data_IF_050776424495
#
_entry.id   IF_050776424495
#
_cell.length_a   1.000
_cell.length_b   1.000
_cell.length_c   1.000
_cell.angle_alpha   90.00
_cell.angle_beta   90.00
_cell.angle_gamma   90.00
#
_symmetry.space_group_name_H-M   'P 1'
#
loop_
_entity.id
_entity.type
_entity.pdbx_description
1 polymer ?
#
# COMPACT_ATOMS: atom_id res chain seq x y z
N UNK A 1 -28.52 -7.48 39.38
CA UNK A 1 -28.44 -7.04 37.95
C UNK A 1 -27.65 -6.15 37.42
N UNK A 2 -26.05 -5.89 37.94
CA UNK A 2 -25.59 -4.91 37.81
C UNK A 2 -24.55 -5.33 36.20
N UNK A 3 -24.33 -6.53 35.87
CA UNK A 3 -23.05 -6.76 35.01
C UNK A 3 -23.55 -6.23 33.56
N UNK A 4 -24.87 -5.97 33.39
CA UNK A 4 -25.16 -5.83 32.04
C UNK A 4 -24.79 -3.97 31.71
N UNK A 5 -25.44 -2.95 32.52
CA UNK A 5 -25.17 -2.01 32.95
C UNK A 5 -23.24 -1.53 33.25
N UNK A 6 -22.84 -2.43 33.56
CA UNK A 6 -21.18 -2.46 33.63
C UNK A 6 -21.16 -2.47 32.08
N UNK A 7 -21.45 -3.56 31.82
CA UNK A 7 -21.07 -3.89 30.43
C UNK A 7 -21.45 -3.17 28.60
N UNK A 8 -22.91 -1.99 29.25
CA UNK A 8 -23.02 -1.05 28.25
C UNK A 8 -22.44 0.14 28.73
N UNK A 9 -21.86 0.69 29.86
CA UNK A 9 -21.15 1.48 30.08
C UNK A 9 -19.61 1.47 29.12
N UNK A 10 -19.21 0.15 29.51
CA UNK A 10 -17.77 0.26 29.10
C UNK A 10 -17.61 0.42 27.72
N UNK A 11 -18.91 -0.19 26.44
CA UNK A 11 -18.95 -0.14 25.44
C UNK A 11 -18.49 1.38 24.91
N UNK A 12 -20.14 2.28 26.23
CA UNK A 12 -20.21 3.35 25.68
C UNK A 12 -18.97 4.36 25.59
N UNK A 13 -18.17 4.55 26.64
CA UNK A 13 -16.36 4.69 26.86
C UNK A 13 -16.10 4.15 25.81
N UNK A 14 -15.73 3.03 25.05
CA UNK A 14 -14.60 2.89 23.96
C UNK A 14 -15.30 4.02 22.48
N UNK A 15 -16.79 3.61 22.50
CA UNK A 15 -17.27 4.42 21.51
C UNK A 15 -17.28 6.28 21.67
N UNK A 16 -16.96 6.60 22.80
CA UNK A 16 -16.98 8.16 22.89
C UNK A 16 -15.75 8.67 22.44
N UNK A 17 -14.63 7.59 23.31
CA UNK A 17 -13.32 7.58 22.68
C UNK A 17 -12.74 7.69 21.93
N UNK A 18 -13.21 6.44 20.53
CA UNK A 18 -13.27 6.71 19.42
C UNK A 18 -13.88 7.58 18.42
N UNK A 19 -14.72 7.95 19.10
CA UNK A 19 -15.52 9.42 18.04
C UNK A 19 -14.55 10.47 18.49
N UNK A 20 -14.13 10.66 19.62
CA UNK A 20 -13.18 11.79 20.19
C UNK A 20 -11.77 11.64 19.18
N UNK A 21 -11.43 10.55 18.58
CA UNK A 21 -10.60 10.13 17.80
C UNK A 21 -10.88 10.35 16.41
N UNK A 22 -11.77 10.14 15.85
CA UNK A 22 -12.35 10.65 14.63
C UNK A 22 -12.52 11.70 14.01
N UNK A 23 -12.34 12.91 15.18
CA UNK A 23 -12.43 14.19 14.98
C UNK A 23 -11.37 14.55 14.05
N UNK A 24 -11.32 15.31 13.11
CA UNK A 24 -10.18 15.76 12.17
C UNK A 24 -9.54 15.11 11.65
N UNK A 25 -10.09 13.30 11.36
CA UNK A 25 -9.74 12.80 10.38
C UNK A 25 -10.16 12.76 8.85
N UNK A 26 -9.36 13.01 8.22
CA UNK A 26 -9.91 13.61 6.78
C UNK A 26 -8.65 12.76 5.66
N UNK A 27 -9.44 12.28 4.63
CA UNK A 27 -9.00 12.36 3.26
C UNK A 27 -8.88 13.94 2.66
N UNK A 28 -7.77 13.59 2.46
CA UNK A 28 -7.39 15.45 1.59
C UNK A 28 -7.61 15.58 -0.17
N UNK A 29 -6.38 14.21 -0.61
CA UNK A 29 -6.70 13.66 -2.11
C UNK A 29 -5.69 12.73 -2.05
N UNK A 30 -5.66 11.39 -1.36
CA UNK A 30 -5.09 10.27 -1.07
C UNK A 30 -4.85 9.32 -2.19
N UNK A 31 -6.28 9.15 -3.06
CA UNK A 31 -6.38 9.04 -4.24
C UNK A 31 -5.56 9.45 -5.73
N UNK A 32 -5.74 10.27 -5.58
CA UNK A 32 -5.04 11.18 -6.94
C UNK A 32 -3.40 11.55 -6.43
N UNK A 33 -2.83 11.44 -5.05
CA UNK A 33 -1.16 11.42 -5.01
C UNK A 33 -1.10 9.42 -5.14
N UNK A 34 -2.38 8.33 -5.05
CA UNK A 34 -1.38 7.32 -5.44
C UNK A 34 -1.55 7.36 -7.13
N UNK A 35 -2.57 7.80 -8.06
CA UNK A 35 -2.66 7.92 -9.21
C UNK A 35 -1.50 8.49 -9.65
N UNK A 36 -1.12 9.82 -9.47
CA UNK A 36 -0.03 10.37 -10.01
C UNK A 36 1.32 9.84 -9.31
N UNK A 37 1.31 8.80 -8.73
CA UNK A 37 2.57 7.64 -8.26
C UNK A 37 2.89 6.87 -9.70
N UNK A 38 1.77 6.23 -9.97
CA UNK A 38 2.10 5.33 -10.69
C UNK A 38 1.46 5.48 -12.47
N UNK A 39 1.25 6.52 -12.75
CA UNK A 39 1.28 7.27 -13.95
C UNK A 39 2.14 7.63 -14.73
N UNK A 40 3.18 8.67 -13.61
CA UNK A 40 3.96 9.29 -13.92
C UNK A 40 5.42 9.14 -12.80
N UNK A 41 5.15 8.77 -11.76
CA UNK A 41 6.76 9.12 -11.26
C UNK A 41 6.94 7.48 -11.20
N UNK A 42 6.80 6.49 -10.83
CA UNK A 42 6.99 5.18 -10.94
C UNK A 42 7.63 4.95 -12.47
N UNK A 43 6.78 4.83 -13.22
CA UNK A 43 7.49 4.81 -14.70
C UNK A 43 8.42 5.31 -15.37
N UNK A 44 8.63 6.86 -15.17
CA UNK A 44 9.56 7.34 -15.18
C UNK A 44 10.64 7.03 -14.60
N UNK A 45 10.94 7.02 -13.19
CA UNK A 45 11.83 6.91 -12.27
C UNK A 45 12.32 5.44 -12.65
N UNK A 46 11.74 4.46 -13.09
CA UNK A 46 12.09 2.78 -13.54
C UNK A 46 12.39 3.15 -14.73
N UNK A 47 11.74 3.58 -15.63
CA UNK A 47 12.63 3.62 -17.01
C UNK A 47 14.44 4.36 -17.53
N UNK A 48 13.92 5.54 -16.31
CA UNK A 48 15.10 6.08 -16.09
C UNK A 48 16.55 5.49 -15.56
N UNK A 49 16.27 5.13 -14.49
CA UNK A 49 17.25 3.92 -13.38
C UNK A 49 17.68 2.83 -14.10
N UNK A 50 16.63 2.04 -15.23
CA UNK A 50 16.88 0.85 -15.90
C UNK A 50 17.91 1.18 -16.80
N UNK A 51 17.80 2.05 -17.58
CA UNK A 51 18.34 2.64 -18.83
C UNK A 51 19.98 3.24 -18.28
N UNK A 52 19.83 3.89 -17.27
CA UNK A 52 21.01 4.37 -16.13
C UNK A 52 22.15 3.19 -16.15
N UNK A 53 21.22 2.01 -15.48
CA UNK A 53 21.97 1.02 -14.60
C UNK A 53 22.75 0.30 -15.82
N UNK A 54 21.56 0.12 -17.08
CA UNK A 54 21.96 -1.08 -18.36
C UNK A 54 23.62 0.07 -19.15
N UNK A 55 23.54 1.14 -18.90
CA UNK A 55 24.48 2.16 -19.50
C UNK A 55 25.90 1.37 -18.47
N UNK A 56 25.80 1.86 -17.25
CA UNK A 56 26.68 1.42 -16.12
C UNK A 56 26.86 -0.06 -15.94
N UNK A 57 26.17 -1.18 -16.41
CA UNK A 57 26.78 -1.97 -16.55
C UNK A 57 27.67 -2.64 -17.58
N UNK A 58 27.09 -1.83 -19.04
CA UNK A 58 27.96 -1.60 -20.06
C UNK A 58 29.12 -1.03 -19.81
N UNK A 59 29.37 -0.44 -19.03
CA UNK A 59 31.00 0.52 -18.28
C UNK A 59 31.69 -0.54 -17.65
N UNK A 60 30.97 -1.43 -16.74
CA UNK A 60 31.65 -1.96 -15.59
C UNK A 60 32.32 -3.66 -16.77
N UNK A 61 31.38 -4.17 -17.46
CA UNK A 61 31.34 -5.88 -17.77
C UNK A 61 32.14 -5.46 -19.12
N UNK A 62 32.28 -4.22 -20.14
CA UNK A 62 32.22 -4.16 -21.69
C UNK A 62 30.92 -4.26 -22.07
N UNK A 63 31.40 -4.99 -23.85
CA UNK A 63 30.27 -4.63 -24.64
C UNK A 63 30.30 -6.36 -25.54
N UNK A 64 30.44 -7.21 -24.21
CA UNK A 64 29.70 -8.57 -25.23
C UNK A 64 28.19 -8.98 -25.14
N UNK A 65 27.95 -9.38 -26.31
CA UNK A 65 27.04 -9.80 -26.36
C UNK A 65 25.85 -11.07 -25.25
N UNK A 66 27.16 -11.97 -25.01
CA UNK A 66 26.83 -12.79 -24.37
C UNK A 66 26.41 -11.93 -22.69
N UNK A 67 26.86 -10.76 -22.37
CA UNK A 67 26.54 -10.30 -20.94
C UNK A 67 25.31 -9.08 -20.82
N UNK A 68 24.40 -9.63 -22.04
CA UNK A 68 22.99 -8.70 -21.73
C UNK A 68 22.21 -8.78 -20.81
N UNK A 69 22.42 -9.83 -19.97
CA UNK A 69 21.52 -10.32 -18.73
C UNK A 69 22.07 -9.84 -18.06
N UNK A 70 23.11 -10.08 -18.06
CA UNK A 70 24.36 -9.29 -15.94
C UNK A 70 23.82 -7.83 -16.66
N UNK A 71 24.22 -6.90 -17.52
CA UNK A 71 23.52 -5.39 -17.92
C UNK A 71 22.03 -5.07 -17.51
N UNK A 72 21.10 -6.03 -17.83
CA UNK A 72 19.33 -6.31 -17.52
C UNK A 72 19.28 -6.10 -15.93
N UNK A 73 20.12 -7.01 -15.23
CA UNK A 73 20.17 -7.06 -13.97
C UNK A 73 20.41 -6.36 -12.83
N UNK A 74 21.83 -5.68 -13.31
CA UNK A 74 22.06 -3.99 -13.31
C UNK A 74 21.42 -3.44 -12.84
N UNK A 75 20.77 -2.99 -14.29
CA UNK A 75 19.16 -2.03 -14.33
C UNK A 75 18.06 -2.26 -13.80
N UNK A 76 18.14 -3.47 -13.20
CA UNK A 76 16.93 -4.09 -12.50
C UNK A 76 17.23 -3.85 -11.19
N UNK A 77 18.52 -3.90 -10.45
CA UNK A 77 18.79 -3.93 -9.30
C UNK A 77 18.69 -2.34 -8.88
N UNK A 78 19.46 -1.75 -9.91
CA UNK A 78 19.12 -0.07 -9.67
C UNK A 78 17.42 0.63 -9.47
N UNK A 79 17.12 0.05 -10.28
CA UNK A 79 15.41 -0.06 -10.51
C UNK A 79 14.88 -0.28 -9.54
N UNK A 80 14.95 -1.04 -8.81
CA UNK A 80 14.85 -1.55 -7.48
C UNK A 80 14.93 -0.66 -6.19
N UNK A 81 16.11 -0.69 -5.79
CA UNK A 81 16.46 0.65 -4.89
C UNK A 81 15.84 1.90 -5.42
N UNK A 82 15.69 2.50 -6.42
CA UNK A 82 15.02 3.58 -6.89
C UNK A 82 13.56 3.41 -6.45
N UNK A 83 12.86 2.61 -6.59
CA UNK A 83 11.30 2.14 -6.50
C UNK A 83 11.25 2.38 -5.37
N UNK A 84 12.36 1.68 -4.21
CA UNK A 84 12.00 1.53 -2.62
C UNK A 84 12.28 3.01 -2.27
N UNK A 85 13.30 3.88 -2.73
CA UNK A 85 13.75 4.72 -1.83
C UNK A 85 12.52 5.95 -2.14
N UNK A 86 12.58 5.83 -3.78
CA UNK A 86 11.86 6.79 -4.32
C UNK A 86 10.42 6.61 -3.98
N UNK A 87 9.93 5.41 -3.69
CA UNK A 87 8.67 5.26 -2.95
C UNK A 87 8.64 5.96 -1.51
N UNK A 88 9.48 5.55 -0.38
CA UNK A 88 9.72 5.92 0.70
C UNK A 88 9.58 7.51 0.77
N UNK A 89 10.40 8.19 -0.35
CA UNK A 89 10.51 9.87 -0.57
C UNK A 89 9.25 10.18 -0.43
N UNK A 90 8.72 9.69 -2.22
CA UNK A 90 7.28 9.68 -1.98
C UNK A 90 6.17 9.85 -1.20
N UNK A 91 6.30 8.80 -0.67
CA UNK A 91 5.42 8.20 0.53
C UNK A 91 5.36 9.08 1.71
N UNK A 92 6.42 9.70 2.26
CA UNK A 92 6.56 11.40 2.82
C UNK A 92 6.22 12.45 2.56
N UNK A 93 6.46 12.72 1.29
CA UNK A 93 6.58 13.36 0.54
C UNK A 93 5.02 14.83 0.20
N UNK A 94 4.30 13.41 -0.61
CA UNK A 94 3.44 13.07 -0.84
C UNK A 94 1.93 12.36 -0.65
N UNK A 95 2.02 11.30 0.23
CA UNK A 95 1.16 10.67 0.64
C UNK A 95 0.34 10.78 2.13
N UNK A 96 2.00 10.72 3.13
CA UNK A 96 1.78 10.97 4.10
C UNK A 96 0.75 12.65 4.48
N UNK A 97 1.11 13.46 3.91
CA UNK A 97 0.83 14.98 4.01
C UNK A 97 -0.52 14.63 2.95
N UNK A 98 -1.15 13.69 2.10
CA UNK A 98 -2.57 13.84 1.90
C UNK A 98 -3.56 13.20 2.46
N UNK A 99 -3.49 12.83 3.74
CA UNK A 99 -4.53 12.41 5.01
C UNK A 99 -4.37 13.41 6.02
N UNK A 100 -5.16 13.42 6.63
CA UNK A 100 -4.91 14.40 8.00
C UNK A 100 -5.76 12.87 9.06
N UNK A 101 -4.66 12.64 10.05
CA UNK A 101 -4.64 11.18 11.15
C UNK A 101 -4.38 12.21 12.09
N UNK A 102 -4.94 11.60 13.13
CA UNK A 102 -4.93 11.91 14.56
C UNK A 102 -3.41 10.62 14.99
N UNK A 103 -2.81 11.19 15.72
CA UNK A 103 -1.75 9.97 16.46
C UNK A 103 -1.73 8.62 16.56
N UNK A 104 -3.50 8.11 17.19
CA UNK A 104 -3.73 6.93 17.56
C UNK A 104 -4.55 6.43 16.52
N UNK A 105 -4.85 4.89 16.23
CA UNK A 105 -5.54 4.57 15.33
C UNK A 105 -7.13 4.65 16.24
N UNK A 106 -7.73 4.87 15.49
CA UNK A 106 -9.32 5.22 16.21
C UNK A 106 -9.93 3.68 16.52
N UNK A 107 -9.35 2.77 16.23
CA UNK A 107 -10.10 1.27 16.11
C UNK A 107 -9.33 0.95 17.48
N UNK A 108 -8.31 1.38 18.12
CA UNK A 108 -7.26 0.67 19.49
C UNK A 108 -8.45 0.64 20.43
N UNK A 109 -8.96 1.16 21.02
CA UNK A 109 -9.45 0.66 21.79
C UNK A 109 -11.18 0.15 21.87
N UNK A 110 -11.67 -0.17 20.39
CA UNK A 110 -12.71 -1.03 20.27
C UNK A 110 -12.50 -2.66 20.31
N UNK A 111 -13.60 -3.51 21.26
CA UNK A 111 -13.48 -4.51 20.82
C UNK A 111 -13.20 -5.49 19.75
N UNK A 112 -12.52 -6.38 19.72
CA UNK A 112 -12.21 -7.44 18.52
C UNK A 112 -13.96 -7.69 17.77
N UNK A 113 -14.99 -8.24 17.87
CA UNK A 113 -15.87 -7.81 17.30
C UNK A 113 -16.57 -6.32 16.61
N UNK A 114 -16.38 -5.10 17.25
CA UNK A 114 -16.38 -4.12 17.05
C UNK A 114 -15.48 -3.71 15.65
N UNK A 115 -14.31 -3.93 15.90
CA UNK A 115 -13.66 -3.46 14.57
C UNK A 115 -13.73 -4.67 13.42
N UNK A 116 -14.26 -5.86 13.76
CA UNK A 116 -14.74 -6.61 12.62
C UNK A 116 -15.93 -5.94 11.92
N UNK A 117 -16.59 -5.89 12.65
CA UNK A 117 -18.42 -5.14 12.06
C UNK A 117 -17.35 -3.76 11.26
N UNK A 118 -17.16 -3.16 11.57
CA UNK A 118 -16.34 -1.39 11.08
C UNK A 118 -15.74 -2.14 9.45
N UNK A 119 -14.83 -2.85 9.60
CA UNK A 119 -13.93 -3.61 8.42
C UNK A 119 -14.88 -4.34 7.86
N UNK A 120 -16.03 -4.82 8.31
CA UNK A 120 -17.12 -5.78 7.49
C UNK A 120 -18.26 -3.98 6.54
N UNK A 121 -18.13 -3.22 7.30
CA UNK A 121 -19.19 -2.06 6.95
C UNK A 121 -18.21 -1.32 5.37
N UNK A 122 -16.64 -1.07 6.13
CA UNK A 122 -15.73 -0.45 5.47
C UNK A 122 -15.44 -1.39 3.70
N UNK A 123 -15.84 -2.67 3.66
CA UNK A 123 -15.52 -3.61 2.63
C UNK A 123 -17.00 -3.58 2.33
N UNK A 124 -18.27 -3.11 2.73
CA UNK A 124 -19.73 -3.63 1.94
C UNK A 124 -19.97 -4.64 2.20
N UNK A 125 -19.67 -5.52 3.45
CA UNK A 125 -20.36 -6.66 3.72
C UNK A 125 -21.33 -6.84 4.72
N UNK A 126 -21.52 -5.36 4.93
CA UNK A 126 -22.11 -5.03 6.58
C UNK A 126 -22.79 -4.09 6.54
N UNK A 127 -24.42 -3.98 6.78
CA UNK A 127 -24.85 -2.33 6.60
C UNK A 127 -24.28 -1.44 7.33
N UNK A 128 -24.27 0.01 6.89
CA UNK A 128 -23.60 0.73 7.37
C UNK A 128 -24.49 1.67 8.73
N UNK A 129 -23.73 1.28 10.02
CA UNK A 129 -24.77 1.98 11.19
C UNK A 129 -24.41 3.16 11.10
N UNK A 130 -25.52 4.50 10.97
CA UNK A 130 -25.50 5.89 11.32
C UNK A 130 -24.73 6.37 12.69
N UNK A 131 -24.99 5.92 13.58
CA UNK A 131 -24.68 6.30 14.62
C UNK A 131 -22.96 6.66 14.67
N UNK A 132 -22.35 5.01 14.09
CA UNK A 132 -20.97 5.35 14.42
C UNK A 132 -20.14 5.54 12.80
N UNK A 133 -21.03 6.36 12.33
CA UNK A 133 -20.41 6.78 10.81
C UNK A 133 -19.23 7.51 10.71
N UNK A 134 -19.06 8.38 11.80
CA UNK A 134 -17.70 9.39 11.98
C UNK A 134 -16.45 8.48 11.91
N UNK A 135 -16.66 7.70 12.72
CA UNK A 135 -15.75 6.03 13.52
C UNK A 135 -15.13 5.49 12.12
N UNK A 136 -16.44 4.92 11.54
CA UNK A 136 -16.37 4.16 10.38
C UNK A 136 -15.46 4.57 9.11
N UNK A 137 -15.86 5.98 9.23
CA UNK A 137 -15.37 6.89 7.99
C UNK A 137 -13.40 6.78 8.77
N UNK A 138 -13.06 7.87 9.86
CA UNK A 138 -11.88 7.61 9.95
C UNK A 138 -11.04 6.03 9.63
N UNK A 139 -11.55 5.77 10.68
CA UNK A 139 -10.59 4.20 9.93
C UNK A 139 -11.14 3.79 8.65
N UNK A 140 -12.03 3.75 8.01
CA UNK A 140 -11.71 4.10 6.47
C UNK A 140 -10.23 4.56 5.93
N UNK A 141 -10.16 5.92 6.46
CA UNK A 141 -9.49 7.00 5.65
C UNK A 141 -8.08 6.86 6.25
N UNK A 142 -7.80 5.61 7.36
CA UNK A 142 -6.97 5.18 8.01
C UNK A 142 -6.24 3.93 7.08
N UNK A 143 -6.87 3.00 7.09
CA UNK A 143 -6.88 1.96 6.13
C UNK A 143 -6.48 2.13 4.67
N UNK A 144 -7.23 3.68 4.21
CA UNK A 144 -6.91 3.91 2.93
C UNK A 144 -5.79 4.55 3.16
N UNK A 145 -4.90 5.27 3.99
CA UNK A 145 -3.60 5.51 3.97
C UNK A 145 -2.66 4.46 4.02
N UNK A 146 -3.01 3.62 4.85
CA UNK A 146 -2.30 1.98 5.19
C UNK A 146 -2.02 1.21 3.44
N UNK A 147 -2.85 1.64 2.92
CA UNK A 147 -2.96 0.83 1.28
C UNK A 147 -2.15 1.41 0.44
N UNK A 148 -2.28 2.80 0.39
CA UNK A 148 -1.23 3.34 -0.33
C UNK A 148 -0.02 3.50 0.26
N UNK A 149 0.00 3.16 1.67
CA UNK A 149 1.81 3.32 1.79
C UNK A 149 2.25 2.30 1.37
N UNK A 150 1.48 0.67 1.07
CA UNK A 150 1.83 -0.64 0.28
C UNK A 150 2.09 -0.42 -0.45
N UNK A 151 1.10 -0.02 -1.89
CA UNK A 151 0.89 0.31 -2.62
C UNK A 151 1.91 1.19 -3.33
N UNK A 152 3.00 1.85 -2.91
CA UNK A 152 4.07 2.78 -3.15
C UNK A 152 5.12 1.59 -3.15
N UNK A 153 5.29 1.19 -1.75
CA UNK A 153 6.78 0.02 -1.60
C UNK A 153 7.04 -0.92 -2.89
N UNK A 154 5.50 -1.78 -2.66
CA UNK A 154 5.53 -2.75 -3.00
C UNK A 154 5.81 -3.33 -4.89
N UNK A 155 5.95 -2.33 -5.60
CA UNK A 155 6.61 -2.32 -6.85
C UNK A 155 7.86 -2.78 -6.57
N UNK A 156 8.86 -2.49 -5.61
CA UNK A 156 9.88 -3.12 -5.54
C UNK A 156 10.72 -4.62 -5.43
N UNK A 157 9.46 -5.28 -4.98
CA UNK A 157 9.10 -6.67 -4.62
C UNK A 157 9.62 -7.11 -5.82
N UNK A 158 8.59 -7.50 -7.01
CA UNK A 158 8.63 -7.89 -8.58
C UNK A 158 9.78 -7.65 -8.94
N UNK A 159 10.51 -6.42 -8.82
CA UNK A 159 11.76 -6.19 -9.18
C UNK A 159 12.91 -6.61 -9.01
N UNK A 160 13.02 -6.87 -7.63
CA UNK A 160 14.08 -7.51 -7.42
C UNK A 160 14.28 -8.60 -7.47
N UNK A 161 12.84 -9.53 -7.41
CA UNK A 161 12.84 -11.23 -7.91
C UNK A 161 13.33 -11.08 -9.54
N UNK A 162 12.62 -10.16 -10.37
CA UNK A 162 13.35 -10.10 -12.03
C UNK A 162 14.60 -10.08 -11.88
N UNK A 163 15.47 -9.21 -11.18
CA UNK A 163 16.73 -9.00 -11.20
C UNK A 163 17.18 -10.53 -10.95
N UNK A 164 17.25 -10.85 -9.55
CA UNK A 164 17.28 -12.70 -9.53
C UNK A 164 17.07 -13.28 -10.52
N UNK A 165 15.99 -13.16 -11.15
CA UNK A 165 15.41 -14.77 -11.98
C UNK A 165 16.58 -14.21 -13.36
N UNK A 166 16.80 -13.14 -13.52
CA UNK A 166 17.81 -13.30 -14.73
C UNK A 166 19.55 -13.56 -14.59
N UNK A 167 19.98 -13.56 -13.72
CA UNK A 167 21.27 -13.84 -12.74
C UNK A 167 21.03 -15.41 -12.57
N UNK A 168 20.14 -16.27 -12.70
CA UNK A 168 20.13 -17.50 -12.75
C UNK A 168 19.68 -17.92 -13.88
N UNK A 169 19.11 -17.55 -14.65
CA UNK A 169 18.51 -17.97 -15.84
C UNK A 169 19.40 -19.05 -16.72
N UNK A 170 21.02 -19.01 -16.25
CA UNK A 170 21.80 -19.69 -17.05
C UNK A 170 23.02 -20.61 -16.07
N UNK A 171 22.18 -21.16 -14.36
CA UNK A 171 22.78 -21.98 -13.58
C UNK A 171 22.11 -22.62 -13.04
N UNK A 172 21.32 -22.47 -12.71
CA UNK A 172 19.99 -23.35 -11.97
C UNK A 172 17.89 -23.54 -12.05
N UNK A 173 17.74 -24.16 -12.57
CA UNK A 173 16.42 -24.08 -13.25
C UNK A 173 15.18 -23.99 -12.09
N UNK A 174 15.23 -24.26 -11.07
CA UNK A 174 14.63 -24.55 -10.09
C UNK A 174 14.36 -22.76 -9.62
N UNK A 175 15.99 -22.23 -9.40
CA UNK A 175 15.32 -21.26 -8.33
C UNK A 175 14.82 -19.88 -9.35
N UNK A 176 15.41 -20.46 -10.80
CA UNK A 176 14.11 -19.00 -11.44
C UNK A 176 12.76 -19.52 -11.91
N UNK A 177 12.00 -20.63 -11.85
CA UNK A 177 10.94 -20.72 -11.58
C UNK A 177 10.27 -20.27 -9.93
N UNK A 178 10.78 -20.36 -9.00
CA UNK A 178 10.65 -19.44 -7.15
C UNK A 178 11.27 -18.11 -7.73
N UNK A 179 11.94 -17.34 -8.83
CA UNK A 179 11.43 -15.86 -8.82
C UNK A 179 10.49 -15.79 -9.46
N UNK A 180 9.81 -16.65 -10.54
CA UNK A 180 9.19 -16.13 -11.70
C UNK A 180 7.82 -16.30 -10.39
N UNK A 181 7.80 -17.23 -9.80
CA UNK A 181 6.69 -17.92 -8.72
C UNK A 181 6.48 -16.17 -7.85
N UNK A 182 7.45 -16.52 -7.76
CA UNK A 182 7.27 -14.83 -6.40
C UNK A 182 7.44 -13.61 -6.88
N UNK A 183 7.67 -13.48 -8.10
CA UNK A 183 7.52 -12.13 -9.35
C UNK A 183 5.43 -12.21 -9.22
N UNK A 184 4.95 -13.16 -10.07
CA UNK A 184 3.59 -13.42 -10.52
C UNK A 184 2.77 -13.34 -8.85
N UNK A 185 2.94 -13.80 -7.99
CA UNK A 185 2.17 -13.43 -6.54
C UNK A 185 2.59 -11.87 -6.29
N UNK A 186 3.60 -11.53 -6.42
CA UNK A 186 3.92 -9.90 -5.97
C UNK A 186 2.89 -9.28 -7.13
N UNK A 187 2.64 -9.79 -8.54
CA UNK A 187 2.01 -8.73 -9.51
C UNK A 187 0.67 -8.98 -8.86
N UNK A 188 0.34 -9.98 -8.31
CA UNK A 188 -1.50 -10.32 -8.05
C UNK A 188 -1.21 -9.27 -6.32
N UNK A 189 -0.31 -9.26 -5.47
CA UNK A 189 -0.64 -8.89 -4.21
C UNK A 189 -1.25 -7.07 -4.38
N UNK A 190 -0.48 -6.80 -5.88
CA UNK A 190 -0.52 -5.36 -6.24
C UNK A 190 -1.77 -5.28 -6.71
N UNK A 191 -2.35 -5.98 -7.26
CA UNK A 191 -3.40 -6.48 -7.98
C UNK A 191 -4.61 -6.21 -7.01
N UNK A 192 -4.74 -7.25 -5.79
CA UNK A 192 -5.46 -7.51 -4.77
C UNK A 192 -5.38 -5.70 -3.67
N UNK A 193 -4.32 -5.08 -3.66
CA UNK A 193 -4.25 -4.09 -2.80
C UNK A 193 -4.99 -2.74 -4.10
N UNK A 194 -4.68 -2.87 -4.56
CA UNK A 194 -5.29 -1.73 -6.06
C UNK A 194 -7.26 -1.85 -5.59
N UNK A 195 -7.54 -3.22 -5.98
CA UNK A 195 -8.70 -3.49 -5.87
C UNK A 195 -9.62 -2.92 -4.24
N UNK A 196 -8.92 -3.29 -2.92
CA UNK A 196 -8.95 -3.17 -1.44
C UNK A 196 -8.72 -1.29 -1.81
N UNK A 197 -7.75 -1.03 -2.20
CA UNK A 197 -7.60 0.44 -2.28
C UNK A 197 -8.99 1.39 -2.69
N UNK A 198 -9.48 0.40 -4.42
CA UNK A 198 -10.36 1.24 -4.62
C UNK A 198 -12.03 0.65 -4.37
N UNK A 199 -11.58 0.29 -3.27
CA UNK A 199 -12.88 -0.66 -2.56
C UNK A 199 -13.61 0.66 -1.42
N UNK A 200 -12.03 0.71 -0.77
CA UNK A 200 -12.14 1.89 0.52
C UNK A 200 -11.69 3.26 0.16
N UNK A 201 -11.50 3.40 -1.21
CA UNK A 201 -11.88 4.84 -1.55
C UNK A 201 -13.60 5.60 -1.52
N UNK A 202 -14.31 4.25 -2.76
CA UNK A 202 -15.57 4.02 -3.16
C UNK A 202 -16.19 4.74 -1.85
N UNK A 203 -15.90 3.94 -0.72
CA UNK A 203 -16.95 3.93 0.28
C UNK A 203 -16.79 5.64 1.04
N UNK A 204 -15.69 5.94 0.94
CA UNK A 204 -15.26 7.24 1.47
C UNK A 204 -16.04 8.22 1.33
N UNK A 205 -15.65 7.91 -0.50
CA UNK A 205 -16.91 8.99 -1.84
C UNK A 205 -18.41 9.04 -1.20
N UNK A 206 -18.99 7.28 -0.95
CA UNK A 206 -20.13 7.29 -0.82
C UNK A 206 -21.02 8.10 0.56
N UNK A 207 -19.85 7.88 1.54
CA UNK A 207 -20.24 8.15 3.05
C UNK A 207 -20.26 9.92 3.14
N UNK A 208 -19.08 10.62 2.06
CA UNK A 208 -19.17 12.15 2.25
C UNK A 208 -19.92 12.44 1.55
N UNK A 209 -21.12 12.24 1.41
CA UNK A 209 -22.28 12.98 0.57
C UNK A 209 -23.74 12.63 1.42
N UNK A 210 -23.47 11.42 2.71
CA UNK A 210 -24.80 11.18 3.12
C UNK A 210 -24.46 12.13 4.71
#
# INVERSE_FOLDING_TARGET
MSGLDDLLAESNERWQWAMKRADGVEDVCLGRAVRSYYLRYFPVGFLALLVLGIGGGILLFGTTAADWANYLSVGLLLSTLGAFVGGLIYNAKKVAPSVRLNTLDVLFRLAESERKNITAQITGKAPLEREHLPVVRAAGVQRLKGLATQLIIMPAYPLMFASQTLNWAGRDEMFVWIGVVASGVGIIGIALLFRDFRRTARFLEATAKG
#
